data_IF_273375807386
#
_entry.id   IF_273375807386
#
_cell.length_a   1.000
_cell.length_b   1.000
_cell.length_c   1.000
_cell.angle_alpha   90.00
_cell.angle_beta   90.00
_cell.angle_gamma   90.00
#
_symmetry.space_group_name_H-M   'P 1'
#
loop_
_entity.id
_entity.type
_entity.pdbx_description
1 polymer ?
#
# COMPACT_ATOMS: atom_id res chain seq x y z
N UNK A 1 14.04 -11.92 -0.18
CA UNK A 1 13.31 -12.04 -1.59
C UNK A 1 13.27 -12.83 -2.27
N UNK A 2 13.61 -14.17 -2.17
CA UNK A 2 14.25 -15.13 -2.59
C UNK A 2 13.24 -16.16 -3.81
N UNK A 3 12.00 -16.13 -3.91
CA UNK A 3 11.47 -16.80 -4.68
C UNK A 3 11.49 -16.44 -6.21
N UNK A 4 11.61 -17.34 -6.84
CA UNK A 4 11.08 -17.22 -8.00
C UNK A 4 10.00 -16.37 -8.71
N UNK A 5 8.77 -17.21 -7.80
CA UNK A 5 7.38 -16.49 -8.17
C UNK A 5 7.49 -14.50 -7.60
N UNK A 6 8.01 -14.64 -6.60
CA UNK A 6 7.95 -13.06 -5.74
C UNK A 6 8.90 -11.91 -7.19
N UNK A 7 9.51 -12.22 -7.83
CA UNK A 7 10.41 -11.75 -8.08
C UNK A 7 9.74 -11.73 -9.78
N UNK A 8 9.16 -12.92 -10.38
CA UNK A 8 9.05 -12.61 -11.23
C UNK A 8 6.73 -12.17 -10.90
N UNK A 9 6.30 -11.96 -9.99
CA UNK A 9 5.32 -11.42 -10.17
C UNK A 9 5.56 -9.97 -9.50
N UNK A 10 6.05 -9.62 -9.39
CA UNK A 10 7.23 -8.05 -8.86
C UNK A 10 7.22 -7.43 -9.95
N UNK A 11 7.85 -8.42 -11.38
CA UNK A 11 8.61 -7.99 -12.63
C UNK A 11 7.19 -7.46 -13.50
N UNK A 12 5.84 -8.63 -13.51
CA UNK A 12 5.14 -8.59 -14.61
C UNK A 12 3.82 -7.89 -13.96
N UNK A 13 3.53 -7.63 -12.66
CA UNK A 13 2.54 -6.95 -12.27
C UNK A 13 2.80 -5.41 -11.72
N UNK A 14 3.82 -5.27 -10.67
CA UNK A 14 4.85 -4.15 -9.73
C UNK A 14 4.78 -3.01 -10.74
N UNK A 15 6.02 -3.92 -11.81
CA UNK A 15 6.18 -3.12 -12.72
C UNK A 15 7.35 -1.63 -11.54
N UNK A 16 7.95 -1.95 -11.21
CA UNK A 16 8.45 -0.14 -10.07
C UNK A 16 7.60 -0.03 -9.06
N UNK A 17 6.20 -0.31 -9.37
CA UNK A 17 5.56 0.46 -7.64
C UNK A 17 5.29 -0.57 -7.24
N UNK A 18 4.77 -0.08 -5.88
CA UNK A 18 4.13 -0.74 -4.87
C UNK A 18 3.23 -1.51 -4.91
N UNK A 19 2.31 -2.23 -4.09
CA UNK A 19 1.18 -3.26 -4.48
C UNK A 19 0.01 -1.91 -4.02
N UNK A 20 0.33 -0.63 -3.23
CA UNK A 20 -0.59 0.38 -3.04
C UNK A 20 -0.79 0.90 -4.41
N UNK A 21 -0.10 1.28 -5.25
CA UNK A 21 0.15 2.67 -6.62
C UNK A 21 -0.24 1.88 -7.57
N UNK A 22 -0.38 0.22 -7.68
CA UNK A 22 -0.56 -0.71 -8.88
C UNK A 22 -1.83 -0.07 -9.48
N UNK A 23 -2.25 -0.10 -10.73
CA UNK A 23 -3.12 -0.40 -11.35
C UNK A 23 -3.47 -1.61 -12.20
N UNK A 24 -5.17 -2.18 -11.64
CA UNK A 24 -5.21 -3.29 -12.68
C UNK A 24 -5.23 -3.15 -14.68
N UNK A 25 -4.59 -4.30 -14.68
CA UNK A 25 -4.23 -4.06 -16.74
C UNK A 25 -4.82 -5.07 -17.02
N UNK A 26 -5.33 -4.55 -17.90
CA UNK A 26 -6.22 -5.25 -19.00
C UNK A 26 -5.16 -7.18 -19.86
N UNK A 27 -4.08 -6.50 -19.69
CA UNK A 27 -3.02 -7.74 -20.10
C UNK A 27 -2.86 -8.39 -18.61
N UNK A 28 -3.59 -8.58 -17.60
CA UNK A 28 -2.68 -8.96 -16.45
C UNK A 28 -3.62 -10.48 -16.78
N UNK A 29 -3.68 -11.73 -15.81
CA UNK A 29 -4.06 -12.51 -15.05
C UNK A 29 -5.64 -12.28 -14.65
N UNK A 30 -6.58 -12.44 -14.80
CA UNK A 30 -8.01 -12.07 -14.28
C UNK A 30 -8.45 -12.26 -12.56
N UNK A 31 -7.01 -12.98 -12.40
CA UNK A 31 -7.26 -12.77 -10.27
C UNK A 31 -6.41 -11.25 -9.78
N UNK A 32 -5.65 -10.72 -10.95
CA UNK A 32 -4.75 -9.70 -10.68
C UNK A 32 -5.65 -8.19 -10.23
N UNK A 33 -7.19 -8.24 -10.75
CA UNK A 33 -7.66 -7.11 -10.92
C UNK A 33 -8.34 -7.54 -9.24
N UNK A 34 -9.00 -8.53 -9.14
CA UNK A 34 -9.32 -9.08 -7.65
C UNK A 34 -8.63 -8.87 -6.45
N UNK A 35 -7.28 -9.25 -6.71
CA UNK A 35 -6.41 -9.47 -5.71
C UNK A 35 -5.80 -8.00 -5.28
N UNK A 36 -5.40 -6.82 -6.55
CA UNK A 36 -6.01 -5.17 -6.28
C UNK A 36 -7.11 -4.56 -5.67
N UNK A 37 -8.36 -5.23 -5.62
CA UNK A 37 -9.96 -5.15 -4.93
C UNK A 37 -9.59 -5.07 -3.68
N UNK A 38 -8.50 -6.49 -3.43
CA UNK A 38 -8.83 -6.72 -1.75
C UNK A 38 -7.49 -6.06 -1.16
N UNK A 39 -7.21 -5.44 -1.68
CA UNK A 39 -5.97 -4.41 -0.69
C UNK A 39 -6.72 -3.60 -0.33
N UNK A 40 -7.53 -2.89 -0.61
CA UNK A 40 -8.65 -1.84 0.33
C UNK A 40 -8.59 -2.58 1.86
N UNK A 41 -9.20 -3.79 1.72
CA UNK A 41 -9.37 -4.86 3.10
C UNK A 41 -8.30 -5.08 3.94
N UNK A 42 -7.10 -5.20 3.50
CA UNK A 42 -5.83 -5.50 4.38
C UNK A 42 -5.15 -4.43 5.12
N UNK A 43 -5.13 -3.23 3.59
CA UNK A 43 -4.69 -1.84 4.17
C UNK A 43 -4.68 -1.50 5.35
N UNK A 44 -5.87 -1.38 6.18
CA UNK A 44 -5.94 -1.03 7.55
C UNK A 44 -5.21 -2.28 8.65
N UNK A 45 -5.01 -3.55 8.10
CA UNK A 45 -4.99 -4.57 9.19
C UNK A 45 -3.05 -4.46 9.19
N UNK A 46 -2.52 -3.85 8.05
CA UNK A 46 -0.62 -4.19 7.99
C UNK A 46 -0.11 -3.18 8.76
N UNK A 47 0.86 -3.83 9.50
CA UNK A 47 1.78 -3.18 10.17
C UNK A 47 3.14 -3.29 9.32
N UNK A 48 4.02 -1.90 8.97
CA UNK A 48 5.14 -1.84 8.73
C UNK A 48 6.58 -2.13 9.57
N UNK A 49 7.42 -3.13 9.23
CA UNK A 49 8.76 -3.73 9.92
C UNK A 49 9.65 -2.46 8.77
N UNK A 50 10.71 -1.50 9.67
CA UNK A 50 10.94 -0.88 8.85
C UNK A 50 12.44 -0.44 9.28
N UNK A 51 13.04 -1.30 8.02
CA UNK A 51 14.97 -1.22 8.35
C UNK A 51 15.16 -0.20 7.62
N UNK A 52 16.11 -0.66 6.76
CA UNK A 52 17.42 0.55 6.11
C UNK A 52 16.43 2.16 5.66
N UNK A 53 15.27 1.64 5.36
CA UNK A 53 14.47 2.79 4.96
C UNK A 53 14.43 3.31 4.03
N UNK A 54 15.59 2.91 2.73
CA UNK A 54 15.40 2.87 1.04
C UNK A 54 14.48 2.94 0.23
N UNK A 55 13.72 2.11 0.73
CA UNK A 55 12.77 2.22 -0.18
C UNK A 55 11.16 2.38 0.60
N UNK A 56 11.46 3.13 1.41
CA UNK A 56 9.59 3.08 2.29
C UNK A 56 9.52 4.76 1.50
N UNK A 57 8.27 4.69 1.37
CA UNK A 57 7.64 6.34 1.03
C UNK A 57 6.81 6.78 2.17
N UNK A 58 7.41 7.50 3.15
CA UNK A 58 7.06 8.08 3.87
C UNK A 58 5.47 8.31 3.99
N UNK A 59 5.61 9.77 2.63
CA UNK A 59 4.39 10.32 2.76
C UNK A 59 3.42 9.34 2.29
N UNK A 60 3.06 8.44 1.57
CA UNK A 60 2.63 8.22 0.64
C UNK A 60 1.82 6.43 0.87
N UNK A 61 2.85 5.59 1.12
CA UNK A 61 2.27 4.27 2.42
C UNK A 61 1.48 4.74 3.64
N UNK A 62 0.58 3.93 3.65
CA UNK A 62 0.00 3.52 4.38
C UNK A 62 0.07 3.56 6.37
N UNK A 63 0.46 4.09 6.73
CA UNK A 63 0.59 3.96 8.36
C UNK A 63 -0.36 3.28 9.11
N UNK A 64 -1.08 4.13 9.19
CA UNK A 64 -2.07 4.57 10.74
C UNK A 64 -3.61 4.02 9.79
N UNK A 65 -4.22 2.83 10.35
CA UNK A 65 -5.54 2.16 9.61
C UNK A 65 -5.71 2.44 8.56
N UNK A 66 -4.38 2.08 7.98
CA UNK A 66 -4.45 2.14 6.39
C UNK A 66 -4.17 3.83 5.74
N UNK A 67 -3.95 4.87 6.48
CA UNK A 67 -3.91 6.75 6.05
C UNK A 67 -2.68 6.80 6.19
N UNK A 68 -2.25 7.36 5.51
CA UNK A 68 -0.87 7.78 4.82
C UNK A 68 -0.77 9.26 5.54
N UNK A 69 0.47 9.54 5.62
CA UNK A 69 0.95 10.48 6.41
C UNK A 69 0.39 11.75 6.04
N UNK A 70 0.51 11.49 4.45
CA UNK A 70 -0.30 13.15 3.83
C UNK A 70 -1.75 13.58 4.10
N UNK A 71 -2.32 12.02 3.94
CA UNK A 71 -3.73 11.90 4.24
C UNK A 71 -3.96 12.34 6.13
N UNK A 72 -3.29 12.22 6.84
CA UNK A 72 -3.46 12.52 8.31
C UNK A 72 -2.63 13.98 8.49
N UNK A 73 -1.91 14.56 8.04
CA UNK A 73 -1.41 15.64 7.79
C UNK A 73 -2.36 17.07 7.43
N UNK A 74 -3.40 16.78 6.92
CA UNK A 74 -4.45 17.04 6.11
C UNK A 74 -5.67 18.02 6.92
N UNK A 75 -5.78 19.23 7.28
CA UNK A 75 -6.79 19.75 7.78
C UNK A 75 -8.10 18.94 8.24
N UNK A 76 -8.08 18.29 8.16
CA UNK A 76 -9.93 17.69 8.17
C UNK A 76 -10.16 16.71 9.48
N UNK A 77 -8.40 16.16 9.91
CA UNK A 77 -8.73 14.80 10.98
C UNK A 77 -8.11 15.74 12.03
N UNK A 78 -7.77 16.70 12.34
CA UNK A 78 -7.63 17.51 13.82
C UNK A 78 -8.88 17.75 14.58
N UNK A 79 -10.19 16.99 14.37
CA UNK A 79 -11.16 17.45 14.92
C UNK A 79 -11.78 16.29 15.96
N UNK A 80 -10.91 15.33 16.49
CA UNK A 80 -11.27 14.20 17.20
C UNK A 80 -11.17 13.88 18.68
N UNK A 81 -9.84 15.60 19.03
CA UNK A 81 -9.31 15.09 20.24
C UNK A 81 -9.62 16.16 21.34
N UNK A 82 -10.70 16.88 21.22
CA UNK A 82 -11.23 17.74 22.20
C UNK A 82 -12.80 17.32 23.00
N UNK A 83 -12.83 16.40 23.80
CA UNK A 83 -14.08 15.85 23.74
C UNK A 83 -14.09 14.41 24.82
N UNK A 84 -13.33 14.62 26.22
CA UNK A 84 -14.25 13.66 27.15
C UNK A 84 -13.09 14.61 28.44
#
# INVERSE_FOLDING_TARGET
MDSLWVRWVTKRYLDKQNIWSAKPTSAGSWIWPKLLASRNWIKPEIRYIIFSGRNLKAWTDPWIKGKSLAELSSPQDQQGVIGT
#
